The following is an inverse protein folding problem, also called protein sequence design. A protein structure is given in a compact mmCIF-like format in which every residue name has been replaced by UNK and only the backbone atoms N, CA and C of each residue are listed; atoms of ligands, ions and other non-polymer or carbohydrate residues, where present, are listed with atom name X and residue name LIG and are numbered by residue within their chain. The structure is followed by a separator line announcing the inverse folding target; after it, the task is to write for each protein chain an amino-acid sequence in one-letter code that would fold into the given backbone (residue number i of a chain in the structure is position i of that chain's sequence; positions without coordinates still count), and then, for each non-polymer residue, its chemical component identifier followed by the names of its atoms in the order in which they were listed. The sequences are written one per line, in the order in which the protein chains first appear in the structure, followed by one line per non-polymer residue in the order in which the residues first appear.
data_IF_561231310659
#
_entry.id   IF_561231310659
#
_cell.length_a   1.000
_cell.length_b   1.000
_cell.length_c   1.000
_cell.angle_alpha   90.00
_cell.angle_beta   90.00
_cell.angle_gamma   90.00
#
_symmetry.space_group_name_H-M   'P 1'
#
loop_
_entity.id
_entity.type
_entity.pdbx_description
1 polymer ?
#
# COMPACT_ATOMS: atom_id res chain seq x y z
N UNK A 1 10.27 6.12 -28.55
CA UNK A 1 9.59 7.25 -27.16
C UNK A 1 8.95 6.78 -25.88
N UNK A 2 9.26 6.94 -25.11
CA UNK A 2 8.33 6.49 -23.91
C UNK A 2 7.96 7.89 -23.34
N UNK A 3 6.48 7.82 -23.83
CA UNK A 3 5.07 8.57 -23.20
C UNK A 3 4.79 8.76 -21.91
N UNK A 4 5.07 9.79 -20.96
CA UNK A 4 4.82 9.92 -19.78
C UNK A 4 3.35 10.28 -19.85
N UNK A 5 2.19 10.09 -19.71
CA UNK A 5 0.70 10.95 -19.77
C UNK A 5 0.96 12.07 -18.64
N UNK A 6 0.45 12.69 -18.84
CA UNK A 6 0.38 14.08 -17.38
C UNK A 6 -0.72 13.57 -16.19
N UNK A 7 -0.20 13.48 -15.16
CA UNK A 7 -1.43 12.95 -13.80
C UNK A 7 -1.20 14.64 -13.14
N UNK A 8 -2.55 14.89 -12.37
CA UNK A 8 -2.85 15.90 -11.78
C UNK A 8 -1.93 15.84 -10.72
N UNK A 9 -1.30 16.47 -9.74
CA UNK A 9 -0.51 16.82 -8.80
C UNK A 9 -1.45 15.88 -7.29
N UNK A 10 -2.85 16.91 -7.46
CA UNK A 10 -3.80 16.75 -6.33
C UNK A 10 -4.01 15.56 -6.68
N UNK A 11 -4.61 14.42 -7.34
CA UNK A 11 -4.85 13.26 -7.41
C UNK A 11 -3.94 12.22 -6.93
N UNK A 12 -2.60 12.92 -6.77
CA UNK A 12 -1.35 12.07 -6.45
C UNK A 12 -1.18 12.08 -4.96
N UNK A 13 -1.30 13.60 -4.34
CA UNK A 13 -1.07 14.01 -3.06
C UNK A 13 -2.55 13.11 -2.44
N UNK A 14 -3.91 13.35 -2.74
CA UNK A 14 -4.99 12.76 -2.15
C UNK A 14 -4.26 11.17 -2.46
N UNK A 15 -3.90 10.32 -3.13
CA UNK A 15 -3.69 9.23 -3.11
C UNK A 15 -2.63 8.85 -1.98
N UNK A 16 -1.40 9.62 -2.15
CA UNK A 16 -0.99 9.51 -0.91
C UNK A 16 -1.03 9.35 0.79
N UNK A 17 -1.98 10.53 0.89
CA UNK A 17 -3.16 10.91 2.18
C UNK A 17 -3.97 9.44 2.38
N UNK A 18 -4.47 9.07 1.38
CA UNK A 18 -5.54 8.20 1.37
C UNK A 18 -4.42 6.82 1.24
N UNK A 19 -3.39 6.44 1.27
CA UNK A 19 -2.84 5.46 1.80
C UNK A 19 -2.06 5.44 2.81
N UNK A 20 -1.47 6.42 3.10
CA UNK A 20 -1.42 7.17 4.80
C UNK A 20 -2.25 7.20 5.61
N UNK A 21 -3.71 7.23 5.88
CA UNK A 21 -4.48 6.87 6.47
C UNK A 21 -4.95 5.79 6.79
N UNK A 22 -5.09 4.51 5.12
CA UNK A 22 -5.55 3.43 5.05
C UNK A 22 -4.46 2.91 5.49
N UNK A 23 -3.13 3.03 6.03
CA UNK A 23 -2.00 1.92 6.62
C UNK A 23 -2.35 2.50 7.84
N UNK A 24 -2.27 3.53 8.46
CA UNK A 24 -3.07 4.15 9.91
C UNK A 24 -4.17 2.95 10.52
N UNK A 25 -5.28 3.19 9.32
CA UNK A 25 -6.05 2.39 10.56
C UNK A 25 -6.15 0.99 10.39
N UNK A 26 -5.60 0.17 9.41
CA UNK A 26 -5.13 -1.03 9.08
C UNK A 26 -4.04 -1.23 10.36
N UNK A 27 -3.44 -0.76 10.58
CA UNK A 27 -2.26 -0.63 11.41
C UNK A 27 -2.01 -0.34 13.06
N UNK A 28 -3.07 0.38 12.90
CA UNK A 28 -3.38 1.50 14.32
C UNK A 28 -4.68 0.85 15.03
N UNK A 29 -6.09 1.25 14.43
CA UNK A 29 -6.83 1.17 15.65
C UNK A 29 -8.01 -0.51 15.46
N UNK A 30 -8.02 -0.35 14.09
CA UNK A 30 -8.56 -1.52 13.64
C UNK A 30 -7.88 -2.70 13.89
N UNK A 31 -6.57 -3.40 13.72
CA UNK A 31 -5.62 -4.54 13.99
C UNK A 31 -4.98 -4.45 14.52
N UNK A 32 -4.64 -3.15 14.89
CA UNK A 32 -3.21 -3.39 15.94
C UNK A 32 -2.70 -3.94 17.03
N UNK A 33 -3.47 -4.47 17.92
CA UNK A 33 -3.33 -5.43 18.61
C UNK A 33 -3.26 -6.89 18.15
N UNK A 34 -3.89 -7.41 16.77
CA UNK A 34 -3.68 -8.70 16.55
C UNK A 34 -2.16 -8.55 15.34
N UNK A 35 -2.14 -7.13 14.55
CA UNK A 35 -0.81 -7.40 14.64
C UNK A 35 0.43 -7.00 14.95
N UNK A 36 0.41 -6.44 16.46
CA UNK A 36 1.31 -6.52 17.27
C UNK A 36 1.55 -7.88 17.96
N UNK A 37 0.65 -8.85 18.09
CA UNK A 37 0.63 -10.42 18.64
C UNK A 37 1.52 -11.16 17.35
N UNK A 38 1.18 -10.66 15.83
CA UNK A 38 1.15 -11.69 14.96
C UNK A 38 3.29 -11.24 14.76
N UNK A 39 3.34 -9.81 14.97
CA UNK A 39 4.60 -9.39 14.69
C UNK A 39 6.03 -9.59 15.86
N UNK A 40 5.03 -9.88 17.03
CA UNK A 40 5.82 -10.32 18.30
C UNK A 40 6.26 -11.97 17.83
N UNK A 41 5.28 -13.06 17.17
CA UNK A 41 5.51 -14.38 16.74
C UNK A 41 5.82 -14.47 15.37
N UNK A 42 6.57 -12.93 15.03
CA UNK A 42 7.45 -13.14 13.57
C UNK A 42 8.72 -13.17 14.04
N UNK A 43 8.93 -11.87 14.98
CA UNK A 43 10.15 -11.69 15.68
C UNK A 43 10.45 -12.41 17.10
N UNK A 44 10.12 -13.25 17.16
CA UNK A 44 10.55 -14.58 18.05
C UNK A 44 10.59 -13.50 19.63
N UNK A 45 9.81 -12.91 19.91
CA UNK A 45 10.02 -11.77 21.59
C UNK A 45 9.56 -10.23 21.60
N UNK A 46 9.56 -10.03 22.71
CA UNK A 46 9.07 -8.17 22.73
C UNK A 46 10.69 -7.31 22.44
N UNK A 47 11.45 -7.89 22.03
CA UNK A 47 12.79 -6.89 21.96
C UNK A 47 12.96 -6.12 21.01
N UNK A 48 11.95 -6.45 19.36
CA UNK A 48 11.83 -5.85 18.53
C UNK A 48 11.35 -4.32 18.40
N UNK A 49 10.29 -4.26 19.38
CA UNK A 49 9.95 -3.53 19.87
C UNK A 49 10.72 -1.98 20.73
N UNK A 50 11.46 -2.40 20.88
CA UNK A 50 12.49 -1.61 21.95
C UNK A 50 13.97 -1.32 20.67
N UNK A 51 14.46 -1.71 20.08
CA UNK A 51 15.10 -1.61 19.31
C UNK A 51 14.88 -1.21 17.89
N UNK A 52 13.66 -0.70 17.42
CA UNK A 52 12.76 0.01 16.32
C UNK A 52 11.83 0.88 16.63
N UNK A 53 11.43 1.03 18.34
CA UNK A 53 11.40 1.77 18.72
C UNK A 53 11.54 3.30 19.14
N UNK A 54 12.24 3.66 18.61
CA UNK A 54 13.14 5.03 19.09
C UNK A 54 12.38 6.10 18.31
N UNK A 55 11.33 6.79 19.66
CA UNK A 55 10.52 7.77 19.05
C UNK A 55 11.20 8.89 18.28
N UNK A 56 12.63 9.12 18.08
CA UNK A 56 13.44 9.88 16.98
C UNK A 56 13.34 9.95 15.83
N UNK A 57 13.07 8.50 15.37
CA UNK A 57 12.83 7.89 13.83
C UNK A 57 11.80 7.93 13.23
N UNK A 58 10.69 8.02 14.32
CA UNK A 58 9.28 7.98 13.70
C UNK A 58 9.28 8.64 13.07
N UNK A 59 9.23 10.44 12.95
CA UNK A 59 9.00 11.33 12.41
C UNK A 59 9.23 10.86 10.75
N UNK A 60 11.22 10.26 10.85
CA UNK A 60 11.71 10.11 9.64
C UNK A 60 11.31 9.29 8.89
N UNK A 61 10.60 7.99 9.64
CA UNK A 61 9.94 6.62 8.77
C UNK A 61 8.43 7.26 8.34
N UNK A 62 7.81 7.80 8.83
CA UNK A 62 6.29 8.52 8.71
C UNK A 62 6.62 9.34 7.09
N UNK A 63 7.58 9.97 7.10
CA UNK A 63 7.97 10.99 6.02
C UNK A 63 8.46 10.13 4.70
N UNK A 64 9.48 9.07 5.44
CA UNK A 64 9.84 8.72 4.07
C UNK A 64 9.05 7.29 3.59
N UNK A 65 7.88 7.25 4.10
CA UNK A 65 6.78 6.35 3.78
C UNK A 65 5.19 7.06 2.95
N UNK A 66 5.68 8.29 3.07
CA UNK A 66 4.89 9.26 2.36
C UNK A 66 5.55 9.84 1.03
N UNK A 67 6.68 9.96 0.96
CA UNK A 67 7.48 10.24 0.19
C UNK A 67 7.21 8.36 -1.30
N UNK A 68 7.24 7.16 -0.92
CA UNK A 68 6.94 6.54 -1.23
C UNK A 68 5.29 6.34 -1.77
N UNK A 69 4.20 6.44 -1.11
CA UNK A 69 2.93 6.76 -1.15
C UNK A 69 2.97 7.58 -2.50
N UNK A 70 3.40 8.65 -2.32
CA UNK A 70 3.73 9.59 -3.86
C UNK A 70 3.75 8.99 -4.74
N UNK A 71 4.82 8.06 -4.83
CA UNK A 71 5.33 7.22 -5.61
C UNK A 71 4.38 6.34 -5.96
N UNK A 72 3.73 5.66 -4.96
CA UNK A 72 2.74 4.84 -5.68
C UNK A 72 1.90 5.15 -6.41
N UNK A 73 1.31 6.16 -6.02
CA UNK A 73 0.28 6.90 -6.28
C UNK A 73 0.44 7.45 -7.43
N UNK A 74 1.48 8.27 -7.94
CA UNK A 74 1.71 8.89 -9.12
C UNK A 74 1.92 7.66 -10.02
N UNK A 75 2.50 6.09 -9.35
CA UNK A 75 2.69 5.12 -10.71
C UNK A 75 1.23 4.96 -10.84
N UNK A 76 0.35 4.62 -10.19
CA UNK A 76 -1.36 4.13 -10.31
C UNK A 76 -1.87 5.48 -11.47
N UNK A 77 -1.77 6.48 -11.08
CA UNK A 77 -1.98 7.53 -12.04
C UNK A 77 -1.76 7.34 -13.16
N UNK A 78 -0.48 7.29 -13.31
CA UNK A 78 0.34 6.83 -14.71
C UNK A 78 -0.38 6.17 -15.20
N UNK A 79 -0.91 4.63 -15.05
CA UNK A 79 -1.08 3.66 -15.63
C UNK A 79 -2.47 3.78 -16.05
N UNK A 80 -3.25 4.38 -15.26
CA UNK A 80 -5.39 4.75 -15.60
C UNK A 80 -4.85 5.66 -16.86
N UNK A 81 -3.93 6.77 -16.80
CA UNK A 81 -4.03 7.41 -17.81
C UNK A 81 -3.55 7.14 -19.09
N UNK A 82 -2.20 6.29 -19.11
CA UNK A 82 -1.69 5.23 -19.82
C UNK A 82 -2.42 4.06 -20.96
N UNK A 83 -3.21 3.73 -19.95
CA UNK A 83 -4.85 2.18 -20.13
C UNK A 83 -5.44 3.26 -20.52
N UNK A 84 -6.18 4.55 -20.19
CA UNK A 84 -7.27 5.24 -21.01
C UNK A 84 -8.36 4.61 -20.05
N UNK A 85 -8.40 4.01 -18.76
CA UNK A 85 -9.01 3.74 -18.25
C UNK A 85 -10.70 5.32 -17.81
N UNK A 86 -11.33 4.85 -18.67
CA UNK A 86 -12.99 5.91 -18.62
C UNK A 86 -13.67 5.44 -17.78
N UNK A 87 -13.86 4.21 -17.32
CA UNK A 87 -15.10 3.68 -16.32
C UNK A 87 -14.06 3.36 -15.10
N UNK A 88 -15.26 2.91 -14.00
CA UNK A 88 -14.89 2.19 -12.67
C UNK A 88 -14.48 1.05 -13.07
N UNK A 89 -14.94 0.51 -13.62
CA UNK A 89 -14.33 -1.31 -13.86
C UNK A 89 -13.31 -1.41 -14.49
N UNK A 90 -12.55 -0.47 -15.42
CA UNK A 90 -11.57 -0.76 -15.68
C UNK A 90 -10.60 -0.24 -15.03
N UNK A 91 -10.86 0.74 -13.95
CA UNK A 91 -9.92 1.41 -12.86
C UNK A 91 -9.73 0.13 -11.63
N UNK A 92 -10.92 -0.38 -11.84
CA UNK A 92 -11.12 -1.90 -10.84
C UNK A 92 -9.84 -3.12 -11.44
N UNK A 93 -10.57 -3.25 -12.56
CA UNK A 93 -9.71 -4.42 -13.41
C UNK A 93 -7.87 -4.19 -13.05
N UNK A 94 -7.43 -2.91 -13.54
CA UNK A 94 -6.06 -1.95 -13.42
C UNK A 94 -5.48 -2.30 -12.10
N UNK A 95 -6.16 -2.16 -10.92
CA UNK A 95 -6.14 -2.39 -9.47
C UNK A 95 -5.77 -3.82 -9.54
N UNK A 96 -6.67 -4.88 -10.00
CA UNK A 96 -6.99 -5.65 -9.74
C UNK A 96 -5.48 -6.73 -10.29
N UNK A 97 -5.31 -6.07 -11.55
CA UNK A 97 -4.07 -6.26 -12.24
C UNK A 97 -2.55 -6.24 -11.22
N UNK A 98 -2.64 -4.98 -10.81
CA UNK A 98 -1.19 -4.66 -10.17
C UNK A 98 -1.46 -5.51 -8.37
N UNK A 99 -2.75 -5.62 -8.03
CA UNK A 99 -2.61 -6.62 -6.48
C UNK A 99 -2.20 -8.43 -6.99
N UNK A 100 -2.63 -8.90 -8.08
CA UNK A 100 -2.53 -9.92 -8.19
C UNK A 100 -1.38 -10.42 -8.79
N UNK A 101 -0.78 -9.11 -9.99
CA UNK A 101 0.36 -9.62 -10.02
C UNK A 101 1.82 -9.17 -9.17
N UNK A 102 1.32 -8.31 -8.66
CA UNK A 102 2.51 -7.71 -7.85
C UNK A 102 2.59 -7.73 -6.01
N UNK A 103 1.39 -8.26 -5.51
CA UNK A 103 0.57 -7.80 -4.31
C UNK A 103 0.89 -9.72 -4.00
N UNK A 104 0.42 -10.26 -4.52
CA UNK A 104 -0.11 -11.42 -4.28
C UNK A 104 1.34 -12.57 -4.11
N UNK A 105 1.74 -12.04 -5.54
CA UNK A 105 2.97 -12.92 -5.82
C UNK A 105 4.08 -12.94 -4.45
N UNK A 106 4.35 -11.47 -4.15
CA UNK A 106 5.26 -11.30 -3.02
C UNK A 106 4.68 -11.96 -1.71
N UNK A 107 3.48 -11.63 -1.44
CA UNK A 107 2.88 -12.03 0.05
C UNK A 107 3.23 -13.70 -0.36
N UNK A 108 3.10 -14.47 -1.35
CA UNK A 108 3.42 -15.89 -1.19
C UNK A 108 4.44 -16.36 -1.20
N UNK A 109 5.64 -15.06 -2.24
CA UNK A 109 7.21 -15.85 -2.10
C UNK A 109 7.65 -15.50 -0.63
N UNK A 110 7.28 -14.39 0.44
CA UNK A 110 7.39 -14.38 1.75
C UNK A 110 6.79 -15.77 2.43
N UNK A 111 6.05 -15.91 2.13
CA UNK A 111 5.08 -17.07 3.03
C UNK A 111 6.28 -18.60 2.72
N UNK A 112 6.34 -18.69 1.46
CA UNK A 112 7.11 -20.37 0.78
C UNK A 112 8.99 -19.91 1.27
N UNK A 113 9.11 -19.08 1.15
CA UNK A 113 10.86 -18.55 1.02
C UNK A 113 11.18 -18.38 2.94
N UNK A 114 10.07 -17.72 3.40
CA UNK A 114 10.32 -16.74 4.83
C UNK A 114 9.56 -17.52 5.86
N UNK A 115 9.17 -18.48 5.31
CA UNK A 115 8.12 -19.38 6.64
C UNK A 115 7.01 -17.97 7.31
N UNK A 116 7.56 -16.94 6.92
CA UNK A 116 6.06 -15.82 7.81
C UNK A 116 5.01 -16.24 8.00
N UNK A 117 4.35 -16.17 9.38
CA UNK A 117 3.21 -16.51 10.44
C UNK A 117 1.64 -15.76 9.42
N UNK A 118 1.09 -16.91 8.65
CA UNK A 118 -0.14 -16.21 8.38
C UNK A 118 -0.54 -15.39 9.03
N UNK A 119 -1.06 -15.06 9.74
CA UNK A 119 -1.61 -13.97 10.16
C UNK A 119 -1.26 -12.66 10.03
N UNK A 120 0.31 -12.49 9.47
CA UNK A 120 0.90 -11.32 9.35
C UNK A 120 0.18 -10.84 7.66
N UNK A 121 0.63 -12.41 7.10
CA UNK A 121 0.32 -12.52 5.47
C UNK A 121 -1.14 -11.94 5.18
N UNK A 122 -2.40 -11.76 5.88
CA UNK A 122 -3.13 -11.78 5.72
C UNK A 122 -3.82 -10.05 5.39
N UNK A 123 -2.72 -9.38 6.56
CA UNK A 123 -2.77 -7.59 6.61
C UNK A 123 -1.99 -7.26 5.55
N UNK A 124 -0.83 -7.95 5.07
CA UNK A 124 -0.20 -7.09 3.96
C UNK A 124 -1.48 -7.56 2.97
N UNK A 125 -2.00 -8.48 2.46
CA UNK A 125 -3.03 -8.85 1.25
C UNK A 125 -4.04 -7.62 1.67
N UNK A 126 -4.32 -7.75 2.64
CA UNK A 126 -5.88 -6.57 3.25
C UNK A 126 -5.25 -5.24 2.62
N UNK A 127 -4.11 -4.65 3.14
CA UNK A 127 -2.99 -3.84 3.13
C UNK A 127 -2.59 -3.01 1.58
N UNK A 128 -2.75 -4.12 0.69
CA UNK A 128 -2.01 -4.53 -0.36
C UNK A 128 -3.21 -4.03 -1.45
N UNK A 129 -4.42 -4.84 -0.88
CA UNK A 129 -5.46 -4.86 -1.70
C UNK A 129 -6.11 -2.89 -1.98
N UNK A 130 -6.37 -2.65 -0.27
CA UNK A 130 -6.48 -0.99 -0.33
C UNK A 130 -5.52 -0.05 -1.19
N UNK A 131 -4.40 -0.59 -1.04
CA UNK A 131 -3.54 0.49 -1.64
C UNK A 131 -3.25 0.31 -2.96
N UNK A 132 -3.87 -0.76 -3.82
CA UNK A 132 -3.65 -1.22 -5.10
C UNK A 132 -5.26 -0.74 -5.68
N UNK A 133 -6.35 -1.73 -5.52
CA UNK A 133 -7.47 -1.97 -6.06
C UNK A 133 -8.27 -0.60 -5.99
N UNK A 134 -8.45 -0.58 -4.37
CA UNK A 134 -9.46 0.69 -3.39
C UNK A 134 -8.71 2.28 -4.31
N UNK A 135 -7.38 2.61 -3.90
CA UNK A 135 -6.25 3.40 -4.61
C UNK A 135 -6.51 3.71 -5.91
N UNK A 136 -6.66 3.00 -6.58
CA UNK A 136 -7.00 3.10 -8.77
C UNK A 136 -8.40 3.28 -8.31
N UNK A 137 -9.49 2.51 -7.93
CA UNK A 137 -10.88 3.19 -7.96
C UNK A 137 -11.19 4.60 -7.31
N UNK A 138 -10.32 5.04 -6.42
CA UNK A 138 -10.31 6.59 -5.48
C UNK A 138 -9.82 7.48 -6.53
N UNK A 139 -8.63 7.43 -7.08
CA UNK A 139 -7.78 8.72 -8.04
C UNK A 139 -8.73 8.63 -8.79
N UNK A 140 -9.44 7.03 -9.65
CA UNK A 140 -10.10 7.51 -10.78
C UNK A 140 -11.45 8.18 -10.41
N UNK A 141 -12.24 8.02 -9.80
CA UNK A 141 -13.11 8.99 -9.14
C UNK A 141 -13.33 10.00 -8.58
N UNK A 142 -11.90 10.70 -8.39
CA UNK A 142 -11.33 12.10 -8.25
C UNK A 142 -11.12 12.64 -9.57
N UNK A 143 -10.75 12.30 -10.49
CA UNK A 143 -10.15 12.70 -11.29
C UNK A 143 -8.68 12.54 -11.39
N UNK A 144 -8.09 11.42 -12.88
CA UNK A 144 -6.53 11.48 -12.68
C UNK A 144 -6.43 12.17 -13.92
N UNK A 145 -6.85 13.21 -14.58
CA UNK A 145 -7.04 13.84 -15.65
C UNK A 145 -7.16 15.50 -15.16
#
# INVERSE_FOLDING_TARGET
MLHIPYVAGGSVLLGAVYNQISGALVYGPLFGQVWLKAMNKDKGGDSWMQEGGSKDKLPVLLLSEFFLNLGKSWITGLLLNLTQARTMSQAFQLGAFLFFGVVVPNVISESMWEKRPCDLQKFKLLSGFSSTIVLACFMHWWGTA
#
